data_IF_088690614310
#
_entry.id   IF_088690614310
#
_cell.length_a   1.000
_cell.length_b   1.000
_cell.length_c   1.000
_cell.angle_alpha   90.00
_cell.angle_beta   90.00
_cell.angle_gamma   90.00
#
_symmetry.space_group_name_H-M   'P 1'
#
loop_
_entity.id
_entity.type
_entity.pdbx_description
1 polymer ?
#
# COMPACT_ATOMS: atom_id res chain seq x y z
N UNK A 1 -11.09 -9.38 15.37
CA UNK A 1 -12.23 -7.49 14.61
C UNK A 1 -11.40 -8.01 12.80
N UNK A 2 -12.40 -8.21 12.27
CA UNK A 2 -12.83 -7.89 10.87
C UNK A 2 -11.83 -6.83 10.61
N UNK A 3 -10.92 -6.74 10.33
CA UNK A 3 -10.48 -5.71 9.74
C UNK A 3 -10.94 -4.75 8.54
N UNK A 4 -12.12 -4.16 8.33
CA UNK A 4 -12.66 -3.26 7.01
C UNK A 4 -11.82 -3.11 6.07
N UNK A 5 -11.93 -3.61 4.45
CA UNK A 5 -10.85 -3.39 3.72
C UNK A 5 -10.55 -1.88 3.39
N UNK A 6 -9.55 -1.22 3.13
CA UNK A 6 -8.94 0.11 3.22
C UNK A 6 -8.09 0.31 1.61
N UNK A 7 -8.47 0.97 1.00
CA UNK A 7 -7.44 1.77 -0.02
C UNK A 7 -6.20 2.33 0.86
N UNK A 8 -5.03 2.33 0.69
CA UNK A 8 -3.97 3.28 0.52
C UNK A 8 -3.50 3.49 -0.53
N UNK A 9 -2.94 4.97 -0.16
CA UNK A 9 -2.19 5.72 -1.04
C UNK A 9 -1.16 6.03 -1.30
N UNK A 10 -0.13 5.28 -1.26
CA UNK A 10 1.23 5.06 -1.66
C UNK A 10 2.48 6.00 -2.85
N UNK A 11 3.32 6.25 -2.31
CA UNK A 11 4.48 6.22 -3.24
C UNK A 11 5.24 5.17 -4.09
N UNK A 12 4.77 4.26 -5.10
CA UNK A 12 5.45 3.21 -5.52
C UNK A 12 6.88 3.63 -6.48
N UNK A 13 6.96 4.93 -6.78
CA UNK A 13 8.79 4.79 -7.36
C UNK A 13 9.40 4.56 -6.02
N UNK A 14 9.01 5.27 -5.16
CA UNK A 14 9.81 4.59 -3.77
C UNK A 14 10.14 3.35 -3.58
N UNK A 15 9.35 2.16 -4.07
CA UNK A 15 9.49 1.19 -3.85
C UNK A 15 10.19 0.53 -4.30
N UNK A 16 10.46 1.06 -5.82
CA UNK A 16 11.48 0.42 -6.87
C UNK A 16 12.81 1.11 -7.10
N UNK A 17 13.06 1.93 -6.25
CA UNK A 17 14.27 2.81 -6.43
C UNK A 17 14.68 3.30 -7.25
N UNK A 18 14.20 3.80 -8.01
CA UNK A 18 14.08 5.03 -8.64
C UNK A 18 14.13 6.19 -8.72
N UNK A 19 14.61 7.62 -8.86
CA UNK A 19 14.64 8.53 -9.28
C UNK A 19 13.03 9.32 -8.39
N UNK A 20 12.78 10.77 -7.32
CA UNK A 20 11.96 10.88 -7.13
C UNK A 20 10.91 11.11 -7.77
N UNK A 21 9.66 9.96 -9.04
CA UNK A 21 8.51 10.49 -9.47
C UNK A 21 7.45 10.37 -8.51
N UNK A 22 6.60 11.42 -8.36
CA UNK A 22 5.88 10.98 -6.89
C UNK A 22 4.47 10.76 -8.23
N UNK A 23 4.59 9.48 -7.97
CA UNK A 23 3.40 8.83 -9.01
C UNK A 23 2.57 8.30 -7.94
N UNK A 24 1.91 8.87 -6.86
CA UNK A 24 0.30 8.47 -5.81
C UNK A 24 -0.37 7.70 -6.72
N UNK A 25 -0.30 6.21 -6.36
CA UNK A 25 -1.11 5.33 -6.60
C UNK A 25 -2.06 4.36 -5.49
N UNK A 26 -2.81 3.67 -6.12
CA UNK A 26 -3.58 3.22 -4.80
C UNK A 26 -3.70 1.76 -5.13
N UNK A 27 -3.44 0.75 -3.67
CA UNK A 27 -3.03 -0.50 -3.76
C UNK A 27 -4.35 -0.88 -2.22
N UNK A 28 -4.47 -2.00 -2.26
CA UNK A 28 -5.44 -2.69 -1.18
C UNK A 28 -4.25 -3.38 -0.77
N UNK A 29 -4.39 -3.42 0.64
CA UNK A 29 -3.67 -3.67 1.89
C UNK A 29 -4.49 -4.89 2.40
N UNK A 30 -4.05 -6.37 1.89
CA UNK A 30 -4.97 -7.36 2.77
C UNK A 30 -4.55 -8.17 3.55
N UNK A 31 -3.30 -7.99 4.01
CA UNK A 31 -2.89 -8.44 5.55
C UNK A 31 -1.43 -8.02 5.79
N UNK A 32 -1.42 -7.66 7.05
CA UNK A 32 0.18 -7.92 7.37
C UNK A 32 0.51 -9.38 8.55
N UNK A 33 1.62 -10.14 7.88
CA UNK A 33 2.11 -11.07 9.00
C UNK A 33 3.13 -10.34 8.97
N UNK A 34 3.66 -10.83 10.83
CA UNK A 34 5.11 -10.43 10.61
C UNK A 34 5.41 -9.13 10.43
N UNK A 35 6.28 -9.35 9.53
CA UNK A 35 7.30 -8.13 8.73
C UNK A 35 6.55 -7.71 7.42
N UNK A 36 6.01 -8.25 6.51
CA UNK A 36 5.78 -8.14 5.25
C UNK A 36 4.17 -7.96 5.55
N UNK A 37 4.06 -6.85 4.62
CA UNK A 37 2.51 -6.37 3.98
C UNK A 37 2.24 -6.71 2.40
N UNK A 38 1.20 -7.70 2.70
CA UNK A 38 0.95 -8.38 1.25
C UNK A 38 -0.57 -7.40 1.12
N UNK A 39 -0.41 -7.21 -0.48
CA UNK A 39 -1.25 -5.82 -1.09
C UNK A 39 -2.07 -6.36 -2.41
N UNK A 40 -2.85 -5.87 -2.90
CA UNK A 40 -3.24 -6.05 -4.43
C UNK A 40 -3.14 -4.38 -4.66
N UNK A 41 -2.29 -4.67 -5.92
CA UNK A 41 -2.06 -3.68 -6.88
C UNK A 41 -2.79 -3.10 -8.12
N UNK A 42 -3.58 -2.93 -8.52
CA UNK A 42 -4.15 -2.44 -9.71
C UNK A 42 -3.21 -2.63 -10.94
N UNK A 43 -2.13 -2.49 -10.80
CA UNK A 43 -1.06 -1.97 -12.42
C UNK A 43 -0.57 -3.07 -12.40
N UNK A 44 0.07 -4.10 -11.18
CA UNK A 44 0.94 -5.33 -11.13
C UNK A 44 0.08 -6.61 -10.53
N UNK A 45 -0.63 -6.48 -10.55
CA UNK A 45 -1.75 -7.53 -9.90
C UNK A 45 -2.12 -7.85 -8.62
N UNK A 46 -2.38 -9.10 -7.91
CA UNK A 46 -3.05 -9.52 -6.38
C UNK A 46 -1.73 -10.06 -5.99
N UNK A 47 -1.69 -9.63 -4.61
CA UNK A 47 -0.58 -10.52 -3.80
C UNK A 47 0.80 -10.15 -3.88
N UNK A 48 1.02 -9.10 -4.42
CA UNK A 48 2.12 -8.41 -3.81
C UNK A 48 2.66 -7.93 -2.20
N UNK A 49 3.91 -8.26 -2.44
CA UNK A 49 4.59 -8.57 -0.81
C UNK A 49 5.63 -7.94 -0.83
N UNK A 50 6.13 -7.09 0.08
CA UNK A 50 6.97 -5.85 0.24
C UNK A 50 6.96 -6.16 1.77
N UNK A 51 8.38 -5.50 2.61
CA UNK A 51 9.12 -5.05 3.90
C UNK A 51 7.63 -4.48 4.30
N UNK A 52 7.42 -4.29 5.93
CA UNK A 52 6.37 -3.59 6.61
C UNK A 52 6.83 -2.22 6.47
N UNK A 53 7.97 -1.75 6.57
CA UNK A 53 8.83 -0.81 7.12
C UNK A 53 8.79 -0.04 5.56
N UNK A 54 8.95 -0.85 4.37
CA UNK A 54 8.89 -0.57 3.06
C UNK A 54 7.76 0.29 2.60
N UNK A 55 6.63 -0.26 3.36
CA UNK A 55 5.42 0.13 2.98
C UNK A 55 4.64 1.06 3.65
N UNK A 56 5.40 1.48 4.80
CA UNK A 56 5.48 2.55 5.55
C UNK A 56 5.95 3.74 5.15
N UNK A 57 6.90 3.46 4.82
CA UNK A 57 7.48 4.34 4.14
C UNK A 57 6.69 5.06 2.91
N UNK A 58 6.44 4.53 2.05
CA UNK A 58 5.97 4.51 0.81
C UNK A 58 4.65 5.43 0.99
N UNK A 59 4.06 4.61 2.26
CA UNK A 59 2.34 5.36 2.78
C UNK A 59 3.08 6.87 3.65
N UNK A 60 4.04 6.97 3.83
CA UNK A 60 4.28 8.20 5.01
C UNK A 60 4.50 9.17 3.91
N UNK A 61 4.84 9.00 2.67
CA UNK A 61 4.95 10.35 1.74
C UNK A 61 3.82 10.47 0.81
N UNK A 62 2.88 9.92 1.28
CA UNK A 62 1.39 10.11 0.80
C UNK A 62 1.04 10.89 1.81
N UNK A 63 1.13 10.80 2.87
CA UNK A 63 0.67 11.93 4.52
C UNK A 63 -0.21 10.41 5.22
N UNK A 64 -0.30 8.95 5.04
CA UNK A 64 -0.86 8.21 5.21
C UNK A 64 -2.69 8.36 5.09
N UNK A 65 -2.54 8.97 3.55
CA UNK A 65 -3.57 8.84 3.09
C UNK A 65 -4.53 8.01 2.39
N UNK A 66 -5.55 7.58 2.56
CA UNK A 66 -6.66 6.25 2.49
C UNK A 66 -7.73 6.35 2.68
N UNK A 67 -8.75 4.98 2.05
CA UNK A 67 -10.15 5.53 2.03
C UNK A 67 -10.75 3.96 3.00
N UNK A 68 -11.75 4.28 3.90
CA UNK A 68 -11.93 3.19 4.54
C UNK A 68 -13.76 2.63 3.47
N UNK A 69 -13.14 1.64 2.64
CA UNK A 69 -14.50 0.92 2.27
C UNK A 69 -15.85 0.30 3.24
N UNK A 70 -16.73 1.12 3.38
CA UNK A 70 -18.07 0.44 3.98
C UNK A 70 -18.54 -0.59 3.22
N UNK A 71 -18.99 -2.00 3.60
CA UNK A 71 -19.72 -2.58 2.93
C UNK A 71 -21.17 -2.53 3.41
N UNK A 72 -22.29 -1.94 2.82
CA UNK A 72 -23.11 -2.08 2.66
C UNK A 72 -24.64 -3.82 2.94
#
# INVERSE_FOLDING_TARGET
>A
MQQVPFVAMIDVASSYGTTPMFQWHFVVPLALQRDVVTFHDPADGPDRRVPRDDFLAAWATAGYRGVRVWIQ
#
